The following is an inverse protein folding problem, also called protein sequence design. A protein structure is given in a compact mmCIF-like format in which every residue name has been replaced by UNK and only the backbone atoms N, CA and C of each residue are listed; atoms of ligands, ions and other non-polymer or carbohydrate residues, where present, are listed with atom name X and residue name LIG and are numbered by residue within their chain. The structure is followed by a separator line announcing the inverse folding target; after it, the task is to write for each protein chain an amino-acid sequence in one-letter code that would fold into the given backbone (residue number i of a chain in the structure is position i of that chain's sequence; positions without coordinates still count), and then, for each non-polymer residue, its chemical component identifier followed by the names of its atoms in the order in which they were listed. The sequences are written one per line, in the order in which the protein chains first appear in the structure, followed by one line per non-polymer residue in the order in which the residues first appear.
data_IF_868250981214
#
_entry.id   IF_868250981214
#
_cell.length_a   1.000
_cell.length_b   1.000
_cell.length_c   1.000
_cell.angle_alpha   90.00
_cell.angle_beta   90.00
_cell.angle_gamma   90.00
#
_symmetry.space_group_name_H-M   'P 1'
#
loop_
_entity.id
_entity.type
_entity.pdbx_description
1 polymer ?
#
# COMPACT_ATOMS: atom_id res chain seq x y z
N UNK A 1 33.17 18.02 -6.55
CA UNK A 1 31.92 18.04 -7.01
C UNK A 1 30.77 16.46 -6.71
N UNK A 2 30.06 16.44 -6.15
CA UNK A 2 29.22 15.60 -5.85
C UNK A 2 28.30 15.63 -7.00
N UNK A 3 28.59 14.20 -7.42
CA UNK A 3 27.72 13.44 -8.76
C UNK A 3 26.53 12.29 -8.37
N UNK A 4 25.63 12.96 -8.90
CA UNK A 4 24.56 12.28 -8.61
C UNK A 4 23.77 11.61 -9.71
N UNK A 5 22.43 10.93 -9.76
CA UNK A 5 21.66 10.88 -11.28
C UNK A 5 20.28 10.89 -10.85
N UNK A 6 19.58 11.45 -11.98
CA UNK A 6 18.33 11.99 -12.13
C UNK A 6 17.12 11.03 -13.54
N UNK A 7 16.26 10.25 -12.44
CA UNK A 7 15.54 9.03 -13.00
C UNK A 7 14.18 9.68 -13.57
N UNK A 8 14.13 9.46 -14.84
CA UNK A 8 12.22 10.26 -15.34
C UNK A 8 11.70 8.86 -14.77
N UNK A 9 10.07 8.81 -14.47
CA UNK A 9 9.51 7.91 -14.48
C UNK A 9 8.98 6.85 -15.91
N UNK A 10 9.77 7.57 -16.44
CA UNK A 10 9.95 6.70 -17.99
C UNK A 10 11.25 6.11 -18.19
N UNK A 11 12.25 6.35 -17.57
CA UNK A 11 13.67 5.08 -17.08
C UNK A 11 12.58 4.52 -15.72
N UNK A 12 12.33 4.90 -14.53
CA UNK A 12 12.19 4.22 -13.70
C UNK A 12 11.09 2.61 -13.91
N UNK A 13 9.98 2.94 -15.18
CA UNK A 13 8.99 2.27 -15.56
C UNK A 13 10.31 1.10 -16.38
N UNK A 14 11.25 1.26 -16.44
CA UNK A 14 11.78 0.02 -17.49
C UNK A 14 12.66 -0.40 -16.69
N UNK A 15 13.14 0.11 -15.13
CA UNK A 15 13.79 -0.82 -14.20
C UNK A 15 13.52 -1.53 -13.22
N UNK A 16 11.90 -0.87 -12.50
CA UNK A 16 11.23 -1.71 -11.86
C UNK A 16 9.65 -1.84 -11.86
N UNK A 17 9.19 -2.85 -11.57
CA UNK A 17 7.66 -3.34 -11.90
C UNK A 17 7.67 -3.66 -10.43
N UNK A 18 6.03 -3.64 -10.42
CA UNK A 18 5.43 -5.15 -9.61
C UNK A 18 5.92 -6.42 -9.93
N UNK A 19 6.88 -7.04 -9.16
CA UNK A 19 7.33 -8.27 -9.75
C UNK A 19 7.72 -8.94 -8.42
N UNK A 20 8.05 -10.03 -8.46
CA UNK A 20 8.09 -10.97 -6.87
C UNK A 20 9.62 -10.48 -6.01
N UNK A 21 10.23 -9.85 -7.21
CA UNK A 21 11.80 -8.92 -5.94
C UNK A 21 11.49 -7.79 -5.57
N UNK A 22 10.37 -7.35 -6.40
CA UNK A 22 9.92 -5.83 -5.43
C UNK A 22 9.01 -6.47 -4.35
N UNK A 23 8.15 -7.47 -4.35
CA UNK A 23 7.19 -7.92 -3.16
C UNK A 23 8.34 -8.10 -1.80
N UNK A 24 9.28 -9.25 -2.28
CA UNK A 24 10.59 -9.55 -1.47
C UNK A 24 11.09 -8.68 -0.86
N UNK A 25 11.39 -7.35 -1.70
CA UNK A 25 12.10 -6.03 -0.96
C UNK A 25 11.11 -5.38 -0.05
N UNK A 26 10.04 -5.15 -0.81
CA UNK A 26 8.94 -4.80 0.61
C UNK A 26 8.76 -5.95 2.03
N UNK A 27 8.71 -7.14 1.77
CA UNK A 27 8.79 -7.89 2.60
C UNK A 27 10.05 -7.86 3.53
N UNK A 28 11.39 -8.24 3.34
CA UNK A 28 12.17 -7.53 3.82
C UNK A 28 12.36 -6.16 4.95
N UNK A 29 12.11 -4.91 3.79
CA UNK A 29 11.65 -3.95 4.62
C UNK A 29 10.81 -4.25 6.23
N UNK A 30 9.44 -4.80 6.41
CA UNK A 30 8.66 -5.17 7.01
C UNK A 30 9.68 -5.80 8.19
N UNK A 31 10.35 -6.50 7.49
CA UNK A 31 11.41 -7.67 8.42
C UNK A 31 12.06 -6.65 9.40
N UNK A 32 12.48 -6.25 8.57
CA UNK A 32 13.97 -4.44 9.49
C UNK A 32 13.21 -4.21 9.93
N UNK A 33 11.81 -3.44 9.81
CA UNK A 33 10.57 -2.54 10.69
C UNK A 33 10.77 -3.12 12.11
N UNK A 34 10.40 -4.40 12.33
CA UNK A 34 10.61 -5.19 13.30
C UNK A 34 11.72 -5.75 14.38
N UNK A 35 13.02 -5.79 13.22
CA UNK A 35 14.17 -6.72 13.85
C UNK A 35 15.55 -5.30 13.84
N UNK A 36 15.22 -4.51 13.59
CA UNK A 36 16.20 -3.30 13.33
C UNK A 36 15.94 -2.07 14.05
N UNK A 37 16.87 -1.04 14.44
CA UNK A 37 16.68 -0.23 15.43
C UNK A 37 16.14 1.34 14.42
N UNK A 38 15.37 0.93 13.78
CA UNK A 38 14.56 1.65 12.65
C UNK A 38 14.59 3.62 12.98
N UNK A 39 14.97 4.53 12.73
CA UNK A 39 14.26 5.60 12.99
C UNK A 39 13.50 5.87 11.82
N UNK A 40 12.22 6.26 12.37
CA UNK A 40 10.81 7.00 10.73
C UNK A 40 10.52 8.25 11.75
N UNK A 41 10.82 9.10 11.41
CA UNK A 41 10.43 10.87 12.44
C UNK A 41 8.99 10.52 11.82
N UNK A 42 7.77 11.56 12.54
CA UNK A 42 6.74 11.22 12.22
C UNK A 42 6.50 11.78 10.97
N UNK A 43 5.14 12.03 10.13
CA UNK A 43 4.60 12.17 8.68
C UNK A 43 4.90 13.65 9.15
N UNK A 44 5.81 14.33 7.96
CA UNK A 44 5.38 16.07 7.75
C UNK A 44 3.90 16.14 6.96
N UNK A 45 2.79 16.30 7.51
CA UNK A 45 1.93 16.95 6.57
C UNK A 45 1.79 17.91 6.47
N UNK A 46 1.69 18.76 5.18
CA UNK A 46 0.85 19.67 4.53
C UNK A 46 -0.91 19.98 3.90
N UNK A 47 -1.04 20.36 4.31
CA UNK A 47 -3.00 20.80 3.66
C UNK A 47 -2.93 21.92 2.97
N UNK A 48 -3.17 21.94 1.77
CA UNK A 48 -3.85 23.27 1.31
C UNK A 48 -5.05 23.29 0.97
N UNK A 49 -5.75 23.54 1.70
CA UNK A 49 -7.37 23.59 1.45
C UNK A 49 -8.02 24.59 0.19
N UNK A 50 -7.29 25.68 0.26
CA UNK A 50 -7.95 26.34 -1.17
C UNK A 50 -7.53 25.52 -1.92
N UNK A 51 -6.91 24.73 -2.66
CA UNK A 51 -6.58 23.46 -4.50
C UNK A 51 -7.50 22.21 -3.94
N UNK A 52 -7.85 22.07 -1.99
CA UNK A 52 -8.13 20.76 -2.21
C UNK A 52 -6.76 19.62 -2.26
N UNK A 53 -5.85 19.93 -1.46
CA UNK A 53 -4.42 19.75 -1.99
C UNK A 53 -3.70 19.19 -0.21
N UNK A 54 -2.90 18.20 -0.85
CA UNK A 54 -2.14 17.72 0.97
C UNK A 54 -1.04 17.67 0.16
N UNK A 55 0.08 17.25 1.05
CA UNK A 55 1.51 16.90 0.73
C UNK A 55 2.44 16.63 1.57
N UNK A 56 2.56 14.92 1.54
CA UNK A 56 3.22 13.89 2.86
C UNK A 56 4.79 13.96 2.28
N UNK A 57 5.23 13.97 3.28
CA UNK A 57 6.71 13.90 3.18
C UNK A 57 7.21 12.51 4.56
N UNK A 58 7.84 11.13 4.00
CA UNK A 58 8.03 9.91 4.74
C UNK A 58 9.61 10.01 4.45
N UNK A 59 10.00 9.32 5.49
CA UNK A 59 11.82 9.06 5.48
C UNK A 59 11.77 7.34 6.86
N UNK A 60 12.76 7.13 6.44
CA UNK A 60 13.01 5.84 7.67
C UNK A 60 14.77 5.91 7.15
N UNK A 61 15.38 6.00 8.73
CA UNK A 61 16.90 5.24 8.15
C UNK A 61 16.72 4.23 9.10
N UNK A 62 17.72 2.77 7.91
CA UNK A 62 17.77 1.84 8.17
C UNK A 62 18.75 1.57 8.56
N UNK A 63 19.46 0.90 9.94
CA UNK A 63 20.74 0.75 9.90
C UNK A 63 21.19 -0.77 9.68
N UNK A 64 22.54 -0.24 8.61
CA UNK A 64 23.32 -1.31 8.00
C UNK A 64 22.66 -1.14 6.34
N UNK A 65 21.73 -0.17 6.41
CA UNK A 65 21.40 0.61 4.57
C UNK A 65 22.20 1.63 4.06
N UNK A 66 22.69 1.77 3.04
CA UNK A 66 23.98 2.39 2.42
C UNK A 66 22.88 3.90 2.02
N UNK A 67 21.72 3.59 2.08
CA UNK A 67 21.33 4.82 1.74
C UNK A 67 19.37 5.25 2.29
N UNK A 68 19.01 6.06 2.45
CA UNK A 68 17.67 6.82 3.31
C UNK A 68 16.86 7.29 1.99
N UNK A 69 15.74 7.26 1.57
CA UNK A 69 14.47 8.18 0.71
C UNK A 69 14.29 9.02 1.73
N UNK A 70 13.85 10.31 1.19
CA UNK A 70 12.82 11.29 1.69
C UNK A 70 11.85 11.20 0.11
N UNK A 71 10.71 10.59 0.94
CA UNK A 71 9.52 10.84 -0.21
C UNK A 71 9.04 12.34 -0.05
N UNK A 72 8.47 12.74 -1.38
CA UNK A 72 7.72 14.02 -1.16
C UNK A 72 6.65 13.36 -2.35
N UNK A 73 5.18 13.61 -1.49
CA UNK A 73 4.37 13.13 -1.98
C UNK A 73 2.73 13.93 -2.26
N UNK A 74 2.46 14.87 -3.47
CA UNK A 74 1.80 15.65 -3.34
C UNK A 74 0.50 15.10 -3.85
N UNK A 75 -1.04 15.37 -3.34
CA UNK A 75 -2.14 14.80 -3.54
C UNK A 75 -2.84 16.10 -3.87
N UNK A 76 -3.50 16.24 -5.20
CA UNK A 76 -4.51 17.50 -5.72
C UNK A 76 -5.96 17.05 -6.46
N UNK A 77 -6.82 16.70 -5.25
CA UNK A 77 -7.68 15.84 -5.90
C UNK A 77 -8.52 16.70 -7.17
N UNK A 78 -8.70 17.78 -7.01
CA UNK A 78 -9.04 18.72 -8.15
C UNK A 78 -8.83 18.94 -9.57
N UNK A 79 -7.71 18.44 -9.28
CA UNK A 79 -6.46 18.20 -10.99
C UNK A 79 -7.25 17.37 -12.09
N UNK A 80 -7.98 16.41 -11.98
CA UNK A 80 -8.56 15.91 -12.82
C UNK A 80 -9.71 16.45 -13.55
N UNK A 81 -10.26 17.74 -12.71
CA UNK A 81 -10.89 18.86 -13.79
C UNK A 81 -10.28 19.87 -15.17
N UNK A 82 -8.60 19.88 -14.67
CA UNK A 82 -8.03 20.47 -15.12
C UNK A 82 -7.24 19.39 -16.57
N UNK A 83 -7.28 18.09 -16.38
CA UNK A 83 -6.58 17.41 -17.11
C UNK A 83 -5.02 16.54 -16.55
N UNK A 84 -4.74 16.97 -14.95
CA UNK A 84 -4.17 16.63 -14.42
C UNK A 84 -4.24 15.41 -13.75
N UNK A 85 -3.13 14.56 -13.15
CA UNK A 85 -3.55 13.69 -12.26
C UNK A 85 -3.60 14.20 -10.97
N UNK A 86 -4.24 12.94 -9.78
CA UNK A 86 -4.44 13.76 -8.66
C UNK A 86 -3.56 13.66 -7.86
N UNK A 87 -2.53 12.48 -7.71
CA UNK A 87 -1.28 11.97 -7.42
C UNK A 87 -0.01 12.25 -7.87
N UNK A 88 0.83 13.27 -7.06
CA UNK A 88 2.21 13.20 -7.89
C UNK A 88 3.31 12.59 -7.16
N UNK A 89 4.36 12.79 -7.27
CA UNK A 89 5.87 12.63 -6.44
C UNK A 89 6.90 12.64 -6.94
N UNK A 90 7.97 12.36 -5.78
CA UNK A 90 9.36 12.16 -6.21
C UNK A 90 9.87 11.50 -4.81
N UNK A 91 11.23 10.71 -5.04
CA UNK A 91 11.91 10.60 -4.02
C UNK A 91 13.19 10.81 -4.24
N UNK A 92 13.88 11.49 -3.08
CA UNK A 92 15.50 11.82 -3.04
C UNK A 92 15.76 10.58 -2.51
N UNK A 93 17.06 9.85 -2.78
CA UNK A 93 17.78 9.02 -2.74
C UNK A 93 18.78 9.43 -1.66
N UNK A 94 19.02 9.61 -0.48
CA UNK A 94 20.45 10.01 0.25
C UNK A 94 21.53 9.43 0.92
N UNK A 95 22.90 9.40 0.63
CA UNK A 95 23.89 8.43 1.51
C UNK A 95 23.51 8.11 3.03
N UNK A 96 23.69 7.44 3.47
CA UNK A 96 23.20 7.33 5.01
C UNK A 96 24.36 7.76 5.84
N UNK A 97 25.87 7.64 4.89
CA UNK A 97 27.28 7.94 5.36
C UNK A 97 27.27 9.16 5.28
N UNK A 98 27.07 9.79 4.59
CA UNK A 98 27.91 11.18 3.88
C UNK A 98 26.74 12.36 3.71
N UNK A 99 25.06 12.20 4.02
CA UNK A 99 24.16 12.96 3.56
C UNK A 99 24.03 13.34 2.04
N UNK A 100 24.89 13.15 0.87
CA UNK A 100 24.88 13.42 -0.22
C UNK A 100 24.00 12.92 -0.79
N UNK A 101 23.35 13.95 -1.98
CA UNK A 101 22.01 13.20 -2.47
C UNK A 101 23.10 11.70 -3.39
N UNK A 102 22.01 10.99 -3.77
CA UNK A 102 23.03 9.88 -5.01
C UNK A 102 21.90 9.77 -6.01
N UNK A 103 20.57 10.14 -5.63
CA UNK A 103 19.54 9.66 -6.55
C UNK A 103 18.61 11.13 -6.55
N UNK A 104 17.65 11.44 -7.71
CA UNK A 104 16.62 12.24 -7.66
C UNK A 104 15.49 11.60 -8.83
N UNK A 105 14.40 10.93 -7.75
CA UNK A 105 13.66 9.99 -8.29
C UNK A 105 12.47 10.54 -9.09
N UNK A 106 12.29 11.36 -10.32
CA UNK A 106 10.89 12.18 -10.56
C UNK A 106 9.96 10.99 -10.64
N UNK A 107 9.44 9.98 -9.54
CA UNK A 107 8.51 9.02 -10.09
C UNK A 107 7.16 9.58 -10.51
N UNK A 108 6.84 10.50 -10.15
CA UNK A 108 5.29 10.99 -10.51
C UNK A 108 4.33 9.97 -9.34
N UNK A 109 4.78 9.42 -8.23
CA UNK A 109 4.34 8.66 -7.45
C UNK A 109 4.09 7.16 -7.73
N UNK A 110 4.75 7.06 -9.13
CA UNK A 110 5.20 4.89 -9.33
C UNK A 110 5.42 4.51 -8.37
N UNK A 111 6.72 4.52 -7.93
CA UNK A 111 7.37 3.89 -6.83
C UNK A 111 6.54 3.86 -5.53
N UNK A 112 5.69 5.17 -5.55
CA UNK A 112 4.53 5.05 -4.39
C UNK A 112 3.87 3.89 -4.87
N UNK A 113 2.97 4.15 -6.12
CA UNK A 113 2.03 2.62 -6.43
C UNK A 113 2.41 1.17 -6.61
N UNK A 114 4.04 1.34 -6.18
CA UNK A 114 4.24 -0.17 -6.88
C UNK A 114 4.52 -0.98 -5.32
N UNK A 115 5.08 -0.19 -4.01
CA UNK A 115 5.81 -0.25 -3.04
C UNK A 115 4.61 -0.47 -2.37
N UNK A 116 3.41 -0.07 -2.39
CA UNK A 116 1.72 -0.23 -1.93
C UNK A 116 1.36 -1.47 -2.37
N UNK A 117 0.96 -1.58 -3.39
CA UNK A 117 0.67 -2.90 -4.26
C UNK A 117 1.20 -3.94 -3.46
N UNK A 118 2.86 -4.11 -3.37
CA UNK A 118 3.54 -4.82 -2.99
C UNK A 118 3.62 -4.88 -1.35
N UNK A 119 3.11 -4.12 -0.86
CA UNK A 119 2.98 -4.10 0.80
C UNK A 119 1.24 -4.99 0.93
N UNK A 120 0.70 -4.52 -0.25
CA UNK A 120 -1.27 -5.56 -0.28
C UNK A 120 -0.30 -7.08 -0.21
N UNK A 121 0.26 -7.30 -1.27
CA UNK A 121 0.63 -9.26 -1.21
C UNK A 121 1.67 -8.95 0.12
N UNK A 122 2.31 -8.68 0.81
CA UNK A 122 2.90 -9.27 1.64
C UNK A 122 2.03 -9.33 2.92
N UNK A 123 1.19 -8.32 2.73
CA UNK A 123 0.12 -8.83 4.27
C UNK A 123 -1.04 -10.25 3.26
N UNK A 124 -1.53 -10.17 2.47
CA UNK A 124 -2.06 -11.65 1.67
C UNK A 124 -1.47 -12.54 2.14
N UNK A 125 0.07 -12.18 1.76
CA UNK A 125 0.68 -14.10 2.07
C UNK A 125 0.85 -14.59 3.37
N UNK A 126 0.88 -13.27 4.43
CA UNK A 126 0.82 -14.03 5.82
C UNK A 126 -0.38 -14.42 5.89
N UNK A 127 -1.41 -13.64 5.60
CA UNK A 127 -3.01 -13.39 6.18
C UNK A 127 -3.60 -13.82 5.69
N UNK A 128 -3.57 -14.36 4.59
CA UNK A 128 -4.69 -15.11 3.89
C UNK A 128 -4.13 -16.74 3.47
N UNK A 129 -5.30 -17.66 3.09
CA UNK A 129 -5.50 -18.63 3.09
C UNK A 129 -4.52 -19.21 1.92
N UNK A 130 -3.52 -20.37 1.93
CA UNK A 130 -2.85 -19.89 0.73
C UNK A 130 -3.75 -20.59 -0.49
N UNK A 131 -4.57 -21.16 -0.28
CA UNK A 131 -5.64 -21.73 -1.54
C UNK A 131 -6.42 -20.53 -1.67
N UNK A 132 -6.35 -18.88 -1.18
CA UNK A 132 -7.35 -17.86 -1.33
C UNK A 132 -7.26 -17.72 -3.06
N UNK A 133 -8.30 -17.43 -3.69
CA UNK A 133 -8.46 -17.89 -5.05
C UNK A 133 -9.21 -16.66 -5.79
N UNK A 134 -10.77 -16.13 -4.76
CA UNK A 134 -11.59 -15.23 -5.61
C UNK A 134 -11.15 -14.17 -4.69
N UNK A 135 -11.03 -12.52 -5.55
CA UNK A 135 -10.24 -11.54 -4.69
C UNK A 135 -11.72 -10.70 -4.82
N UNK A 136 -11.91 -9.61 -4.68
CA UNK A 136 -12.96 -8.74 -4.52
C UNK A 136 -12.09 -7.51 -4.34
N UNK A 137 -12.44 -6.24 -5.10
CA UNK A 137 -11.33 -4.91 -4.93
C UNK A 137 -12.14 -3.92 -5.15
N UNK A 138 -12.08 -3.23 -4.07
CA UNK A 138 -13.14 -1.82 -3.64
C UNK A 138 -12.06 -0.50 -4.27
N UNK A 139 -13.10 -0.01 -5.13
CA UNK A 139 -11.85 0.60 -5.94
C UNK A 139 -11.76 0.64 -7.89
N UNK A 140 -11.42 1.79 -7.88
CA UNK A 140 -11.60 1.39 -9.49
C UNK A 140 -9.90 2.68 -9.99
N UNK A 141 -9.23 2.70 -9.26
CA UNK A 141 -8.22 3.38 -8.89
C UNK A 141 -6.59 2.90 -9.49
N UNK A 142 -5.88 3.34 -9.77
CA UNK A 142 -3.98 2.94 -9.83
C UNK A 142 -4.02 1.42 -8.86
N UNK A 143 -4.18 1.85 -7.40
CA UNK A 143 -4.12 0.72 -7.05
C UNK A 143 -4.79 -0.48 -6.38
N UNK A 144 -6.23 0.04 -6.71
CA UNK A 144 -7.17 -1.73 -7.04
C UNK A 144 -6.67 -1.88 -8.94
N UNK A 145 -5.98 -2.08 -9.49
CA UNK A 145 -5.33 -2.43 -10.82
C UNK A 145 -3.96 -3.06 -10.20
N UNK A 146 -3.02 -2.33 -9.16
CA UNK A 146 -1.62 -3.03 -8.61
C UNK A 146 -2.10 -3.68 -8.35
N UNK A 147 -2.95 -4.00 -6.77
CA UNK A 147 -3.30 -4.78 -5.56
C UNK A 147 -4.16 -5.92 -6.64
N UNK A 148 -5.07 -5.95 -7.47
CA UNK A 148 -5.25 -7.55 -7.72
C UNK A 148 -3.82 -7.97 -8.43
N UNK A 149 -3.21 -7.62 -9.24
CA UNK A 149 -1.50 -7.83 -9.90
C UNK A 149 -1.03 -8.62 -8.76
N UNK A 150 -1.01 -7.57 -7.57
CA UNK A 150 -0.17 -7.93 -6.90
C UNK A 150 -0.46 -9.55 -5.86
N UNK A 151 -1.84 -9.54 -5.51
CA UNK A 151 -2.38 -10.53 -5.15
C UNK A 151 -1.96 -11.63 -6.10
N UNK A 152 -1.94 -11.60 -7.43
CA UNK A 152 -1.42 -13.05 -8.54
C UNK A 152 -0.07 -13.77 -8.38
N UNK A 153 0.74 -12.79 -7.63
CA UNK A 153 2.25 -12.52 -7.41
C UNK A 153 2.41 -13.93 -6.42
N UNK A 154 1.53 -13.58 -4.83
CA UNK A 154 1.53 -14.63 -3.61
C UNK A 154 0.61 -15.60 -4.09
N UNK A 155 -0.97 -15.50 -4.33
CA UNK A 155 -2.13 -16.42 -4.13
C UNK A 155 -2.54 -16.97 -6.01
N UNK A 156 -3.29 -18.15 -6.11
CA UNK A 156 -3.25 -18.65 -6.93
C UNK A 156 -5.10 -17.94 -7.78
N UNK A 157 -5.40 -16.86 -7.69
CA UNK A 157 -5.96 -16.38 -7.96
C UNK A 157 -6.97 -16.72 -9.63
N UNK A 158 -8.30 -17.36 -9.47
CA UNK A 158 -8.78 -17.85 -10.88
C UNK A 158 -9.98 -16.19 -11.11
N UNK A 159 -10.26 -15.84 -9.89
CA UNK A 159 -11.44 -14.86 -10.56
C UNK A 159 -11.12 -13.65 -9.38
N UNK A 160 -12.19 -12.34 -9.63
CA UNK A 160 -11.89 -11.21 -8.92
C UNK A 160 -13.40 -10.44 -9.72
N UNK A 161 -13.89 -9.57 -8.63
CA UNK A 161 -14.75 -8.62 -8.93
C UNK A 161 -14.67 -7.31 -8.40
N UNK A 162 -14.70 -6.54 -9.57
CA UNK A 162 -14.43 -4.83 -9.05
C UNK A 162 -15.52 -3.98 -8.80
N UNK A 163 -15.74 -3.49 -7.46
CA UNK A 163 -16.79 -3.17 -7.21
C UNK A 163 -16.37 -0.92 -7.36
N UNK A 164 -16.90 -0.45 -7.81
CA UNK A 164 -16.55 1.03 -7.54
C UNK A 164 -17.84 1.73 -7.26
N UNK A 165 -17.60 3.11 -6.82
CA UNK A 165 -19.07 4.28 -6.89
C UNK A 165 -19.01 4.73 -8.53
N UNK A 166 -18.45 4.79 -9.13
CA UNK A 166 -18.27 5.26 -10.63
C UNK A 166 -18.37 3.66 -11.42
N UNK A 167 -19.83 3.10 -11.73
CA UNK A 167 -20.08 1.66 -12.29
C UNK A 167 -19.38 1.50 -14.08
N UNK A 168 -19.29 3.05 -14.75
CA UNK A 168 -18.31 2.95 -15.75
C UNK A 168 -17.03 2.63 -15.65
N UNK A 169 -16.17 3.79 -14.87
CA UNK A 169 -14.52 3.20 -13.89
C UNK A 169 -14.64 1.43 -14.20
N UNK A 170 -15.49 1.07 -13.19
CA UNK A 170 -15.60 -0.49 -12.40
C UNK A 170 -15.14 -1.39 -14.24
N UNK A 171 -16.11 -1.21 -14.28
CA UNK A 171 -16.38 -1.86 -16.03
C UNK A 171 -14.92 -1.33 -16.98
N UNK A 172 -14.52 -0.57 -17.25
CA UNK A 172 -13.11 -0.31 -17.65
C UNK A 172 -12.18 -1.26 -17.20
N UNK A 173 -11.85 -1.14 -15.99
CA UNK A 173 -10.55 -1.45 -14.99
C UNK A 173 -10.74 -3.15 -14.81
N UNK A 174 -12.64 -3.50 -15.35
CA UNK A 174 -12.71 -4.75 -15.35
C UNK A 174 -12.29 -5.46 -16.72
N UNK A 175 -12.34 -4.80 -17.66
CA UNK A 175 -12.25 -5.10 -18.59
C UNK A 175 -10.49 -5.80 -18.93
N UNK A 176 -9.78 -4.35 -18.50
CA UNK A 176 -8.76 -4.74 -18.95
C UNK A 176 -7.66 -5.29 -17.87
N UNK A 177 -8.18 -5.60 -16.98
CA UNK A 177 -7.66 -6.46 -15.89
C UNK A 177 -8.15 -8.14 -16.58
N UNK A 178 -8.87 -8.11 -16.84
CA UNK A 178 -9.34 -9.40 -17.71
C UNK A 178 -8.46 -10.06 -18.63
N UNK A 179 -8.12 -8.97 -19.60
CA UNK A 179 -7.63 -9.24 -20.88
C UNK A 179 -5.98 -9.18 -20.15
N UNK A 180 -5.55 -8.69 -19.36
CA UNK A 180 -3.98 -8.64 -18.62
C UNK A 180 -3.90 -10.09 -18.25
N UNK A 181 -4.70 -10.24 -17.09
CA UNK A 181 -4.63 -11.10 -15.99
C UNK A 181 -5.03 -12.92 -17.00
N UNK A 182 -5.77 -12.43 -17.92
CA UNK A 182 -6.17 -14.42 -18.22
C UNK A 182 -7.20 -14.92 -17.93
N UNK A 183 -7.66 -14.40 -17.03
CA UNK A 183 -8.93 -15.04 -16.11
C UNK A 183 -10.01 -13.85 -15.49
N UNK A 184 -11.16 -14.57 -15.53
CA UNK A 184 -12.44 -13.45 -15.21
C UNK A 184 -12.23 -12.37 -14.17
N UNK A 185 -12.32 -11.08 -14.84
CA UNK A 185 -12.85 -10.25 -13.78
C UNK A 185 -13.87 -9.13 -14.16
N UNK A 186 -14.50 -9.29 -13.40
CA UNK A 186 -16.24 -8.83 -13.80
C UNK A 186 -16.14 -7.12 -12.55
N UNK A 187 -17.50 -6.59 -13.06
CA UNK A 187 -17.71 -5.00 -12.34
C UNK A 187 -18.78 -5.54 -12.19
N UNK A 188 -19.21 -5.35 -10.65
CA UNK A 188 -20.29 -5.43 -9.91
C UNK A 188 -20.60 -3.90 -9.14
N UNK A 189 -22.22 -3.73 -9.07
CA UNK A 189 -22.77 -2.62 -8.15
C UNK A 189 -23.29 -2.99 -7.08
N UNK A 190 -23.45 -4.03 -6.81
CA UNK A 190 -23.51 -4.74 -5.45
C UNK A 190 -22.03 -4.77 -4.79
N UNK A 191 -22.06 -4.24 -3.39
CA UNK A 191 -21.04 -3.88 -2.92
C UNK A 191 -20.84 -4.94 -2.29
N UNK A 192 -21.93 -5.48 -1.64
CA UNK A 192 -22.50 -6.97 -0.84
C UNK A 192 -22.28 -7.90 -1.34
N UNK A 193 -22.83 -8.08 -2.42
CA UNK A 193 -22.47 -9.21 -3.68
C UNK A 193 -20.80 -9.53 -3.58
N UNK A 194 -20.12 -8.22 -3.82
CA UNK A 194 -18.55 -8.42 -3.96
C UNK A 194 -18.19 -9.58 -3.08
N UNK A 195 -18.05 -8.79 -1.90
CA UNK A 195 -17.76 -9.64 -0.37
C UNK A 195 -18.18 -11.02 -0.16
N UNK A 196 -19.37 -11.50 -0.31
CA UNK A 196 -19.85 -12.89 -0.24
C UNK A 196 -19.01 -13.59 -1.38
N UNK A 197 -18.77 -14.88 -0.39
CA UNK A 197 -17.78 -16.02 -1.14
C UNK A 197 -16.30 -15.52 -1.94
N UNK A 198 -15.89 -13.68 -1.66
CA UNK A 198 -14.31 -13.87 -1.51
C UNK A 198 -13.48 -14.29 -0.95
N UNK A 199 -12.37 -14.44 -1.12
CA UNK A 199 -11.53 -14.82 -0.09
C UNK A 199 -10.38 -13.96 -0.21
N UNK A 200 -10.53 -13.20 -0.52
CA UNK A 200 -9.73 -11.83 -0.65
C UNK A 200 -10.43 -10.52 -0.97
N UNK A 201 -10.10 -9.45 0.18
CA UNK A 201 -11.01 -8.49 0.27
C UNK A 201 -9.76 -6.97 -0.17
N UNK A 202 -9.67 -6.10 -1.08
CA UNK A 202 -9.15 -5.14 -0.83
C UNK A 202 -9.65 -3.77 -1.26
N UNK A 203 -9.58 -2.92 -0.15
CA UNK A 203 -10.03 -1.42 -0.29
C UNK A 203 -9.03 -0.70 -0.81
N UNK A 204 -9.37 0.20 -1.72
CA UNK A 204 -8.06 0.94 -2.65
C UNK A 204 -8.97 2.79 -2.97
N UNK A 205 -9.81 2.93 -2.02
CA UNK A 205 -10.75 4.25 -2.01
C UNK A 205 -10.26 5.08 -1.12
N UNK A 206 -10.28 6.76 -1.37
CA UNK A 206 -10.37 7.85 -0.38
C UNK A 206 -11.56 7.90 0.15
N UNK A 207 -12.49 7.28 0.53
CA UNK A 207 -13.77 7.03 1.29
C UNK A 207 -13.78 7.74 2.61
N UNK A 208 -14.74 8.84 3.30
CA UNK A 208 -14.47 8.87 4.35
C UNK A 208 -15.56 8.15 5.32
N UNK A 209 -15.86 7.34 4.91
CA UNK A 209 -17.53 6.39 5.03
C UNK A 209 -17.51 5.19 5.22
N UNK A 210 -17.53 4.33 5.67
CA UNK A 210 -17.59 2.37 5.49
C UNK A 210 -18.06 2.29 4.73
N UNK A 211 -17.17 1.64 3.27
CA UNK A 211 -17.60 0.80 2.02
C UNK A 211 -18.28 -0.33 2.53
N UNK A 212 -17.38 -1.25 3.29
CA UNK A 212 -17.48 -2.70 4.24
C UNK A 212 -18.23 -2.70 5.26
N UNK A 213 -19.52 -2.91 5.18
CA UNK A 213 -19.78 -3.48 6.73
C UNK A 213 -19.27 -5.04 7.28
N UNK A 214 -19.44 -4.85 8.98
CA UNK A 214 -18.68 -6.07 9.86
C UNK A 214 -19.62 -7.35 9.23
N UNK A 215 -20.79 -7.22 8.97
CA UNK A 215 -22.17 -8.34 8.96
C UNK A 215 -21.90 -9.22 7.27
N UNK A 216 -20.98 -8.31 6.52
CA UNK A 216 -21.02 -9.10 5.57
C UNK A 216 -19.40 -9.83 5.19
N UNK A 217 -18.50 -9.44 6.13
CA UNK A 217 -17.61 -10.68 6.36
C UNK A 217 -18.22 -12.07 6.90
N UNK A 218 -17.02 -12.83 5.73
CA UNK A 218 -17.22 -14.53 6.37
C UNK A 218 -16.17 -15.10 7.33
N UNK A 219 -16.14 -16.09 7.88
CA UNK A 219 -15.11 -16.83 8.26
C UNK A 219 -14.26 -17.33 7.54
N UNK A 220 -12.94 -16.88 7.48
CA UNK A 220 -11.61 -17.65 6.55
C UNK A 220 -11.17 -16.16 5.24
N UNK A 221 -12.15 -15.24 5.24
CA UNK A 221 -11.35 -14.24 4.59
C UNK A 221 -10.12 -13.40 5.00
N UNK A 222 -9.49 -12.82 3.90
CA UNK A 222 -8.96 -11.53 4.41
C UNK A 222 -8.99 -10.30 3.68
N UNK A 223 -8.88 -9.22 4.51
CA UNK A 223 -9.07 -7.66 4.01
C UNK A 223 -7.69 -7.32 4.25
N UNK A 224 -7.10 -6.91 2.99
CA UNK A 224 -6.34 -5.44 3.26
C UNK A 224 -7.00 -4.19 2.42
N UNK A 225 -6.86 -3.64 3.95
CA UNK A 225 -7.54 -1.99 3.92
C UNK A 225 -5.95 -1.08 3.69
N UNK A 226 -6.26 -0.43 2.55
CA UNK A 226 -4.92 0.70 1.84
C UNK A 226 -5.17 2.06 1.60
N UNK A 227 -7.15 2.10 1.53
CA UNK A 227 -7.39 3.73 1.49
C UNK A 227 -7.31 4.67 2.20
N UNK A 228 -7.55 4.15 4.12
CA UNK A 228 -6.87 5.03 5.08
C UNK A 228 -5.76 5.49 5.57
N UNK A 229 -5.48 6.25 5.29
CA UNK A 229 -4.41 6.98 5.16
C UNK A 229 -4.07 8.75 5.81
N UNK A 230 -5.49 8.81 5.98
CA UNK A 230 -5.38 10.17 6.81
C UNK A 230 -6.80 9.93 7.95
N UNK A 231 -7.22 10.92 8.91
CA UNK A 231 -7.87 11.55 9.79
C UNK A 231 -9.23 10.64 9.51
N UNK A 232 -9.45 11.90 8.43
CA UNK A 232 -11.49 11.78 7.77
C UNK A 232 -11.54 10.47 7.24
N UNK A 233 -10.43 9.53 6.66
CA UNK A 233 -10.73 8.42 5.52
C UNK A 233 -11.00 7.09 6.38
N UNK A 234 -12.17 6.60 5.93
CA UNK A 234 -12.32 5.47 6.50
C UNK A 234 -13.34 4.54 5.57
N UNK A 235 -13.02 3.31 5.21
CA UNK A 235 -13.40 2.39 4.14
C UNK A 235 -13.85 1.23 4.95
N UNK A 236 -14.11 0.35 6.47
CA UNK A 236 -14.04 -0.43 6.83
C UNK A 236 -14.77 0.48 8.53
N UNK A 237 -15.78 -0.59 8.30
CA UNK A 237 -16.86 -0.49 9.46
C UNK A 237 -16.03 -1.00 10.89
N UNK A 238 -15.92 -0.17 12.05
CA UNK A 238 -15.57 0.04 12.97
C UNK A 238 -15.98 -1.18 13.88
N UNK A 239 -16.99 -1.80 13.62
CA UNK A 239 -17.39 -2.83 14.59
C UNK A 239 -16.76 -4.46 13.31
N UNK A 240 -16.24 -4.34 12.13
CA UNK A 240 -15.47 -5.27 11.39
C UNK A 240 -13.90 -5.30 12.35
N UNK A 241 -13.46 -4.49 12.26
CA UNK A 241 -11.92 -4.07 12.75
C UNK A 241 -11.92 -4.71 14.72
N UNK A 242 -13.06 -4.73 15.66
CA UNK A 242 -13.58 -5.21 16.53
C UNK A 242 -13.56 -6.54 16.99
N UNK A 243 -14.54 -6.92 15.78
CA UNK A 243 -14.88 -8.30 15.49
C UNK A 243 -13.94 -9.49 14.64
N UNK A 244 -12.73 -8.70 14.64
CA UNK A 244 -11.68 -9.71 13.24
C UNK A 244 -11.05 -10.42 14.16
N UNK A 245 -10.85 -11.71 13.70
CA UNK A 245 -9.98 -12.62 14.69
C UNK A 245 -8.82 -12.33 14.30
N UNK A 246 -8.04 -11.64 13.77
CA UNK A 246 -6.59 -10.91 13.71
C UNK A 246 -6.74 -9.42 12.95
N UNK A 247 -6.58 -8.94 13.62
CA UNK A 247 -5.91 -6.93 13.35
C UNK A 247 -4.66 -7.38 13.19
N UNK A 248 -3.93 -6.74 11.96
CA UNK A 248 -2.68 -6.74 11.96
C UNK A 248 -2.35 -5.22 11.16
N UNK A 249 -1.71 -4.06 11.54
CA UNK A 249 -1.00 -2.97 11.68
C UNK A 249 0.16 -2.93 10.18
N UNK A 250 0.09 -2.14 9.80
CA UNK A 250 1.66 -2.14 9.46
C UNK A 250 2.60 -1.20 9.78
N UNK A 251 2.00 -0.12 10.89
CA UNK A 251 2.72 0.63 12.38
C UNK A 251 1.48 1.26 13.38
N UNK A 252 1.38 0.19 14.06
CA UNK A 252 0.46 0.94 15.38
C UNK A 252 0.43 1.96 15.68
N UNK A 253 1.94 2.15 15.68
CA UNK A 253 1.92 3.86 15.68
C UNK A 253 0.76 4.82 14.94
N UNK A 254 1.25 4.68 13.62
CA UNK A 254 0.03 5.18 12.12
C UNK A 254 -1.31 4.94 12.55
N UNK A 255 -1.61 3.59 12.95
CA UNK A 255 -2.95 3.21 12.48
C UNK A 255 -4.13 3.50 13.88
N UNK A 256 -3.43 4.02 14.94
CA UNK A 256 -4.09 4.58 16.37
C UNK A 256 -4.63 6.11 16.35
N UNK A 257 -4.05 6.50 14.74
CA UNK A 257 -3.95 8.19 14.68
C UNK A 257 -4.85 7.92 13.57
N UNK A 258 -4.11 7.65 12.32
CA UNK A 258 -4.72 7.70 10.64
C UNK A 258 -5.23 5.81 10.66
N UNK A 259 -5.82 5.88 9.39
CA UNK A 259 -6.20 4.34 8.91
C UNK A 259 -7.58 3.69 9.58
N UNK A 260 -7.39 2.28 9.47
CA UNK A 260 -8.95 2.03 10.26
C UNK A 260 -9.12 1.88 11.70
N UNK A 261 -8.24 1.58 12.51
CA UNK A 261 -8.09 1.24 13.86
C UNK A 261 -8.04 2.57 13.97
N UNK A 262 -7.97 3.73 14.30
CA UNK A 262 -8.82 5.09 14.78
C UNK A 262 -10.60 5.21 15.00
N UNK A 263 -10.70 4.39 14.19
CA UNK A 263 -12.03 4.75 14.03
C UNK A 263 -13.09 3.97 14.94
N UNK A 264 -12.06 2.55 15.40
CA UNK A 264 -12.70 1.51 16.05
C UNK A 264 -12.20 1.83 17.65
N UNK A 265 -11.42 2.59 17.83
CA UNK A 265 -10.77 3.13 19.44
C UNK A 265 -11.89 4.23 19.00
N UNK A 266 -12.24 5.50 18.44
CA UNK A 266 -13.04 6.75 18.94
C UNK A 266 -14.91 5.99 18.63
N UNK A 267 -14.83 5.37 18.30
CA UNK A 267 -16.31 4.40 18.32
C UNK A 267 -16.38 3.57 19.68
N UNK A 268 -15.41 3.59 20.68
CA UNK A 268 -14.97 2.58 22.09
C UNK A 268 -15.28 1.30 21.91
N UNK A 269 -14.91 0.82 20.20
CA UNK A 269 -15.11 -0.85 20.08
C UNK A 269 -14.06 -1.31 20.10
N UNK A 270 -12.52 -0.54 20.32
CA UNK A 270 -11.51 -1.32 20.75
C UNK A 270 -10.48 -0.17 22.11
N UNK A 271 -10.39 -0.71 22.34
CA UNK A 271 -9.77 -0.21 23.72
C UNK A 271 -8.41 0.79 23.07
N UNK A 272 -8.03 1.88 23.45
CA UNK A 272 -7.10 2.84 22.98
C UNK A 272 -5.61 2.65 23.35
N UNK A 273 -5.58 1.42 24.37
CA UNK A 273 -4.04 0.43 24.39
C UNK A 273 -4.10 -0.74 24.15
N UNK A 274 -5.43 -1.79 23.03
CA UNK A 274 -5.21 -2.86 23.12
C UNK A 274 -3.87 -3.27 21.76
N UNK A 275 -3.47 -4.13 22.17
CA UNK A 275 -2.28 -4.80 21.96
C UNK A 275 -2.16 -5.66 20.88
N UNK A 276 -2.24 -4.73 19.02
CA UNK A 276 -1.84 -5.62 18.39
C UNK A 276 -0.49 -5.76 17.55
N UNK A 277 -0.17 -7.15 17.07
CA UNK A 277 0.94 -7.64 16.27
C UNK A 277 0.89 -6.69 15.07
N UNK A 278 2.08 -6.33 14.28
CA UNK A 278 2.88 -5.37 12.90
C UNK A 278 3.17 -6.38 12.19
N UNK A 279 2.54 -6.46 10.70
CA UNK A 279 2.70 -7.12 9.76
C UNK A 279 4.69 -7.46 10.01
N UNK A 280 5.34 -6.17 10.45
CA UNK A 280 6.77 -7.04 10.23
C UNK A 280 6.93 -7.59 11.43
N UNK A 281 6.61 -7.66 12.46
CA UNK A 281 6.76 -9.02 13.43
C UNK A 281 6.16 -10.32 12.79
N UNK A 282 5.21 -10.46 12.36
CA UNK A 282 4.80 -11.75 11.56
C UNK A 282 5.64 -11.90 10.35
N UNK A 283 6.39 -11.13 10.12
CA UNK A 283 7.11 -11.38 8.70
C UNK A 283 8.06 -11.95 9.29
N UNK A 284 8.63 -11.22 10.24
CA UNK A 284 10.06 -12.00 11.12
C UNK A 284 9.91 -12.93 11.78
N UNK A 285 8.81 -13.45 11.47
CA UNK A 285 8.40 -14.79 12.91
C UNK A 285 8.54 -14.74 13.95
N UNK A 286 8.08 -13.51 14.92
CA UNK A 286 7.72 -12.56 16.33
C UNK A 286 6.59 -12.92 16.68
N UNK A 287 5.48 -12.90 15.40
CA UNK A 287 4.28 -12.46 16.04
C UNK A 287 3.74 -13.82 14.96
N UNK A 288 2.47 -14.89 15.47
CA UNK A 288 2.29 -15.61 14.70
C UNK A 288 1.01 -14.40 13.45
N UNK A 289 1.21 -14.94 11.92
CA UNK A 289 -0.11 -14.82 11.02
C UNK A 289 -1.30 -15.27 11.31
N UNK A 290 -1.98 -16.05 10.12
CA UNK A 290 -3.17 -16.67 10.45
C UNK A 290 -2.65 -17.90 11.21
N UNK A 291 -3.56 -18.20 11.83
CA UNK A 291 -3.75 -19.76 12.79
C UNK A 291 -4.38 -20.90 12.44
N UNK A 292 -5.94 -19.89 11.91
CA UNK A 292 -6.96 -21.22 11.90
C UNK A 292 -7.20 -20.45 10.23
N UNK A 293 -7.84 -21.48 9.40
CA UNK A 293 -8.45 -21.48 8.48
C UNK A 293 -10.25 -20.47 8.57
N UNK A 294 -10.66 -20.47 9.44
CA UNK A 294 -11.76 -19.74 10.04
C UNK A 294 -11.61 -18.54 10.41
N UNK A 295 -10.31 -17.64 10.22
CA UNK A 295 -10.15 -16.54 11.20
C UNK A 295 -10.53 -15.86 10.04
N UNK A 296 -11.42 -14.46 10.15
CA UNK A 296 -11.09 -13.22 9.45
C UNK A 296 -10.33 -12.25 10.12
N UNK A 297 -9.27 -11.44 9.03
CA UNK A 297 -7.79 -11.38 9.00
C UNK A 297 -8.30 -9.90 8.18
N UNK A 298 -7.81 -9.14 9.08
CA UNK A 298 -7.71 -7.42 8.39
C UNK A 298 -6.01 -7.12 8.46
N UNK A 299 -5.76 -6.25 7.59
CA UNK A 299 -4.31 -5.80 7.18
C UNK A 299 -4.78 -4.23 7.24
N UNK A 300 -4.43 -3.37 8.10
CA UNK A 300 -4.43 -2.04 8.06
C UNK A 300 -3.24 -1.33 7.24
N UNK A 301 -3.12 -0.92 6.12
CA UNK A 301 -1.82 -0.41 5.36
C UNK A 301 -1.93 0.72 5.34
N UNK A 302 -1.15 2.17 5.91
CA UNK A 302 -1.24 4.03 6.07
C UNK A 302 -0.02 3.88 5.25
N UNK A 303 0.74 3.13 5.47
CA UNK A 303 2.23 3.13 4.28
C UNK A 303 3.36 3.66 5.16
N UNK A 304 4.45 3.10 5.23
CA UNK A 304 5.68 3.54 6.45
C UNK A 304 7.18 4.10 5.19
N UNK A 305 7.54 4.64 6.17
CA UNK A 305 8.82 4.93 5.23
C UNK A 305 9.92 4.39 4.83
N UNK A 306 9.93 3.55 5.55
CA UNK A 306 11.06 2.22 5.32
C UNK A 306 10.55 1.18 3.67
N UNK A 307 9.11 1.61 3.99
CA UNK A 307 8.96 0.77 2.21
C UNK A 307 8.88 1.89 1.43
N UNK A 308 9.15 3.33 1.05
CA UNK A 308 9.76 4.45 0.42
C UNK A 308 11.02 3.91 0.22
N UNK A 309 11.62 4.34 1.17
CA UNK A 309 13.07 3.30 1.49
C UNK A 309 13.76 1.97 0.87
N UNK A 310 13.31 1.28 0.73
CA UNK A 310 13.49 0.29 -0.32
C UNK A 310 13.12 0.21 -1.72
N UNK A 311 12.16 0.79 -1.66
CA UNK A 311 12.06 1.04 -3.36
C UNK A 311 12.72 1.50 -3.90
N UNK A 312 12.80 2.98 -3.35
CA UNK A 312 14.26 3.51 -3.81
C UNK A 312 15.47 3.25 -4.24
N UNK A 313 15.85 2.58 -3.25
CA UNK A 313 17.41 1.73 -3.13
C UNK A 313 17.41 0.48 -4.14
N UNK A 314 15.93 -0.30 -4.35
CA UNK A 314 15.98 -0.79 -5.40
C UNK A 314 16.16 -0.30 -6.66
N UNK A 315 15.05 0.89 -7.35
CA UNK A 315 15.32 1.58 -7.81
C UNK A 315 16.26 2.01 -8.65
N UNK A 316 17.38 2.47 -7.35
CA UNK A 316 18.43 3.19 -7.34
C UNK A 316 19.60 1.67 -8.29
N UNK A 317 19.51 0.83 -7.50
CA UNK A 317 20.20 -0.52 -8.02
C UNK A 317 19.79 -1.38 -8.85
N UNK A 318 18.74 -1.19 -9.44
CA UNK A 318 18.13 -1.78 -11.10
C UNK A 318 18.65 -0.87 -11.62
N UNK A 319 18.49 0.54 -12.04
CA UNK A 319 18.99 1.75 -12.97
C UNK A 319 20.48 1.38 -13.10
N UNK A 320 21.51 1.22 -11.85
CA UNK A 320 22.75 1.26 -12.17
C UNK A 320 23.11 0.03 -12.83
N UNK A 321 22.54 -0.68 -12.71
CA UNK A 321 22.92 -2.36 -13.33
C UNK A 321 22.24 -1.87 -15.11
N UNK A 322 21.13 -1.27 -15.12
CA UNK A 322 20.88 -0.97 -16.26
C UNK A 322 21.43 -0.12 -17.48
N UNK A 323 22.03 0.68 -16.14
CA UNK A 323 22.71 2.12 -16.76
C UNK A 323 21.54 3.13 -17.17
N UNK A 324 20.72 3.28 -16.25
CA UNK A 324 19.15 4.12 -16.73
C UNK A 324 20.12 5.74 -16.06
N UNK A 325 18.85 6.58 -16.30
CA UNK A 325 18.97 8.01 -15.57
C UNK A 325 19.98 8.83 -16.26
N UNK A 326 20.19 10.24 -15.84
CA UNK A 326 20.95 11.07 -15.94
C UNK A 326 21.96 11.27 -14.87
N UNK A 327 23.36 11.18 -15.67
CA UNK A 327 24.65 12.15 -14.87
C UNK A 327 24.23 13.40 -14.65
N UNK A 328 24.19 13.91 -13.43
CA UNK A 328 24.20 15.23 -12.84
C UNK A 328 25.19 15.33 -11.66
N UNK A 329 25.98 16.64 -12.56
CA UNK A 329 27.19 16.82 -11.17
C UNK A 329 27.50 18.63 -10.95
N UNK A 330 27.62 18.74 -9.40
CA UNK A 330 27.29 20.22 -9.03
C UNK A 330 28.69 20.59 -8.88
#
# INVERSE_FOLDING_TARGET
MSRMIILTEAELRKVIRLDRDAVACIEEAFAALATKAVAMPPILRLDIPEYRGEVDVKTAYVPGIEGFAIKISPGFFDNPKIGLLSTNGMMVLLSSRTGLVQALLLDNGYLTDVRTAAAGAVAAKYLSRENASVAAIFGAGMQARLQLEALTLVRPIREARIWARDAAKAQGVAAELAAKLGFPVTATSDARGAVIGADLIVTTTPSETPIIEAGWLEPGQHLTAVGSDAEHKNEIDPAAIAGAGLYVADSLKQTRRLGELHHAIDAGLVAADAVFAELGQIVAGRAPGRTRNDQITIADLTGTGIQDTAIATLAFARAGAAKAGTTFES
#
